data_IF_255452299783
#
_entry.id   IF_255452299783
#
_cell.length_a   1.000
_cell.length_b   1.000
_cell.length_c   1.000
_cell.angle_alpha   90.00
_cell.angle_beta   90.00
_cell.angle_gamma   90.00
#
_symmetry.space_group_name_H-M   'P 1'
#
loop_
_entity.id
_entity.type
_entity.pdbx_description
1 polymer ?
#
# COMPACT_ATOMS: atom_id res chain seq x y z
N UNK A 1 12.65 4.81 -10.67
CA UNK A 1 11.91 4.15 -9.34
C UNK A 1 10.55 3.26 -9.48
N UNK A 2 10.64 2.47 -9.59
CA UNK A 2 9.31 1.98 -10.34
C UNK A 2 8.72 0.52 -9.45
N UNK A 3 7.48 1.17 -8.56
CA UNK A 3 6.30 -0.02 -7.95
C UNK A 3 5.78 1.28 -7.15
N UNK A 4 4.54 0.37 -7.25
CA UNK A 4 3.08 0.88 -6.07
C UNK A 4 3.80 0.64 -4.73
N UNK A 5 4.87 -0.04 -4.55
CA UNK A 5 5.21 -0.38 -3.00
C UNK A 5 5.77 1.23 -2.15
N UNK A 6 6.20 1.59 -3.41
CA UNK A 6 6.56 3.24 -2.91
C UNK A 6 5.74 4.41 -2.95
N UNK A 7 4.52 4.08 -3.28
CA UNK A 7 3.20 4.92 -3.40
C UNK A 7 2.29 4.80 -1.76
N UNK A 8 2.39 3.23 -1.45
CA UNK A 8 2.35 3.30 -0.19
C UNK A 8 3.17 4.37 1.55
N UNK A 9 4.00 4.26 1.26
CA UNK A 9 4.70 4.86 2.44
C UNK A 9 4.39 6.26 2.36
N UNK A 10 4.56 6.86 0.52
CA UNK A 10 4.16 7.97 0.45
C UNK A 10 2.43 8.31 0.70
N UNK A 11 1.47 7.43 1.11
CA UNK A 11 0.22 7.91 1.61
C UNK A 11 -0.07 7.52 2.97
N UNK A 12 0.86 7.11 3.39
CA UNK A 12 0.50 6.73 5.29
C UNK A 12 1.07 7.42 5.42
N UNK A 13 2.22 8.77 4.99
CA UNK A 13 2.74 9.52 5.69
C UNK A 13 1.83 11.20 5.63
N UNK A 14 1.38 10.85 4.27
CA UNK A 14 0.06 12.12 4.40
C UNK A 14 -0.98 11.81 5.06
N UNK A 15 -1.30 10.49 5.70
CA UNK A 15 -2.50 10.06 6.63
C UNK A 15 -1.89 10.53 7.63
N UNK A 16 -0.62 10.68 7.98
CA UNK A 16 -0.40 10.84 9.70
C UNK A 16 0.52 12.43 9.33
N UNK A 17 0.63 12.87 8.81
CA UNK A 17 0.11 14.54 9.05
C UNK A 17 -1.02 15.14 9.09
N UNK A 18 -1.89 14.26 8.30
CA UNK A 18 -3.23 14.84 8.51
C UNK A 18 -3.90 14.45 9.72
N UNK A 19 -3.95 13.70 10.77
CA UNK A 19 -3.98 13.32 11.81
C UNK A 19 -3.55 13.94 12.97
N UNK A 20 -2.15 14.57 12.80
CA UNK A 20 -1.36 15.38 13.55
C UNK A 20 -2.03 16.72 13.20
N UNK A 21 -2.81 16.99 12.12
CA UNK A 21 -3.05 18.50 12.03
C UNK A 21 -4.66 18.22 12.57
N UNK A 22 -5.45 17.03 12.61
CA UNK A 22 -6.28 16.73 13.32
C UNK A 22 -6.79 15.31 14.12
N UNK A 23 -6.07 14.98 14.79
CA UNK A 23 -6.51 13.31 15.06
C UNK A 23 -8.05 13.33 15.47
N UNK A 24 -9.33 14.10 15.42
CA UNK A 24 -10.65 13.31 15.69
C UNK A 24 -11.16 12.90 14.24
N UNK A 25 -10.18 12.85 13.25
CA UNK A 25 -10.58 12.30 11.50
C UNK A 25 -10.55 11.12 11.72
N UNK A 26 -11.77 10.26 11.36
CA UNK A 26 -11.50 9.18 11.09
C UNK A 26 -11.29 8.45 9.64
N UNK A 27 -10.82 7.66 9.42
CA UNK A 27 -10.03 7.00 8.72
C UNK A 27 -10.93 7.29 7.33
N UNK A 28 -12.61 6.92 7.14
CA UNK A 28 -13.10 7.35 6.32
C UNK A 28 -13.02 9.13 5.79
N UNK A 29 -12.79 9.81 6.46
CA UNK A 29 -12.70 11.53 6.49
C UNK A 29 -11.43 11.38 6.05
N UNK A 30 -9.97 10.75 5.94
CA UNK A 30 -8.89 11.27 5.86
C UNK A 30 -9.03 10.64 4.51
N UNK A 31 -9.76 9.51 4.03
CA UNK A 31 -9.35 8.79 2.80
C UNK A 31 -10.29 10.09 1.60
N UNK A 32 -11.67 10.29 2.13
CA UNK A 32 -11.95 11.64 1.88
C UNK A 32 -11.79 12.96 1.44
N UNK A 33 -11.09 13.26 2.23
CA UNK A 33 -10.12 14.86 2.08
C UNK A 33 -8.76 14.48 1.45
N UNK A 34 -8.54 12.88 1.20
CA UNK A 34 -7.44 12.60 0.23
C UNK A 34 -7.60 12.85 -1.05
N UNK A 35 -8.95 12.28 -1.32
CA UNK A 35 -9.41 11.91 -2.59
C UNK A 35 -9.92 13.28 -3.25
N UNK A 36 -10.83 13.84 -1.99
CA UNK A 36 -10.79 15.57 -2.61
C UNK A 36 -9.67 16.40 -3.19
N UNK A 37 -8.36 16.23 -2.74
CA UNK A 37 -7.29 16.90 -3.14
C UNK A 37 -6.85 16.33 -4.36
N UNK A 38 -7.23 15.37 -4.67
CA UNK A 38 -6.46 14.88 -6.10
C UNK A 38 -6.47 15.51 -7.22
N UNK A 39 -5.36 15.31 -7.99
CA UNK A 39 -4.82 16.09 -8.88
C UNK A 39 -5.15 15.13 -10.30
N UNK A 40 -6.30 15.01 -10.76
CA UNK A 40 -6.46 13.77 -12.11
C UNK A 40 -5.31 14.59 -13.00
N UNK A 41 -4.85 13.58 -13.28
CA UNK A 41 -3.66 13.20 -14.84
C UNK A 41 -4.30 12.94 -15.87
N UNK A 42 -5.68 13.40 -16.58
CA UNK A 42 -6.03 12.51 -17.90
C UNK A 42 -6.07 11.21 -17.98
N UNK A 43 -5.50 10.19 -17.35
CA UNK A 43 -5.40 8.88 -17.52
C UNK A 43 -6.60 8.36 -17.09
N UNK A 44 -6.66 6.77 -17.68
CA UNK A 44 -7.55 5.95 -17.31
C UNK A 44 -8.26 5.74 -16.11
N UNK A 45 -9.16 5.53 -15.35
CA UNK A 45 -9.66 5.89 -13.99
C UNK A 45 -9.15 4.45 -13.14
N UNK A 46 -9.09 3.44 -13.95
CA UNK A 46 -8.24 1.84 -13.71
C UNK A 46 -6.91 2.71 -13.42
N UNK A 47 -6.09 3.55 -13.83
CA UNK A 47 -4.89 3.42 -13.82
C UNK A 47 -4.35 4.52 -13.23
N UNK A 48 -5.23 5.57 -12.51
CA UNK A 48 -4.94 6.56 -11.45
C UNK A 48 -6.30 6.76 -10.37
N UNK A 49 -7.64 6.35 -10.53
CA UNK A 49 -8.39 6.49 -9.86
C UNK A 49 -8.69 7.70 -10.14
N UNK A 50 -8.92 8.75 -8.61
CA UNK A 50 -9.51 9.71 -8.57
C UNK A 50 -8.28 10.78 -9.48
N UNK A 51 -7.12 10.22 -9.35
CA UNK A 51 -6.01 11.08 -9.70
C UNK A 51 -4.52 10.80 -8.40
N UNK A 52 -3.73 11.77 -8.98
CA UNK A 52 -2.38 12.09 -7.67
C UNK A 52 -2.84 12.28 -6.52
N UNK A 53 -2.41 12.11 -5.73
CA UNK A 53 -2.72 12.50 -4.53
C UNK A 53 -1.79 13.87 -4.23
N UNK A 54 -2.28 15.06 -3.65
CA UNK A 54 -1.37 16.26 -3.38
C UNK A 54 -1.83 16.33 -1.17
N UNK A 55 -0.52 16.37 -1.27
CA UNK A 55 -0.21 16.74 0.23
C UNK A 55 -0.65 17.58 0.89
N UNK A 56 -0.44 18.76 0.35
CA UNK A 56 -0.67 20.28 0.52
C UNK A 56 -2.12 20.34 0.84
N UNK A 57 -3.21 19.96 -0.34
CA UNK A 57 -4.33 20.17 -0.75
C UNK A 57 -5.29 19.14 0.75
N UNK A 58 -4.63 18.01 0.85
CA UNK A 58 -4.99 17.09 1.67
C UNK A 58 -4.76 17.87 3.18
N UNK A 59 -4.07 17.93 3.20
CA UNK A 59 -3.73 18.78 4.80
C UNK A 59 -4.66 20.03 4.83
N UNK A 60 -4.75 21.20 4.06
CA UNK A 60 -5.89 22.27 4.25
C UNK A 60 -7.02 21.80 4.74
N UNK A 61 -7.72 20.32 3.63
CA UNK A 61 -8.64 20.36 3.85
C UNK A 61 -9.19 19.43 5.34
N UNK A 62 -8.18 19.33 6.18
CA UNK A 62 -7.87 18.49 7.43
C UNK A 62 -7.94 19.75 8.97
N UNK A 63 -6.88 20.77 8.10
CA UNK A 63 -7.40 22.18 9.41
C UNK A 63 -8.61 22.60 9.65
N UNK A 64 -9.57 22.57 8.48
CA UNK A 64 -10.80 23.48 8.01
C UNK A 64 -11.44 23.14 9.55
N UNK A 65 -11.23 22.62 10.40
CA UNK A 65 -12.21 22.57 11.71
C UNK A 65 -11.50 22.49 12.80
N UNK A 66 -12.04 23.12 13.91
CA UNK A 66 -10.93 23.90 15.22
C UNK A 66 -10.81 22.22 15.70
N UNK A 67 -9.35 22.58 16.08
CA UNK A 67 -8.45 21.91 16.66
C UNK A 67 -8.43 22.05 18.15
N UNK A 68 -8.87 20.54 19.04
CA UNK A 68 -8.70 20.95 20.50
C UNK A 68 -7.05 20.46 20.57
N UNK A 69 -6.52 20.96 21.19
CA UNK A 69 -5.47 20.87 22.03
C UNK A 69 -4.55 19.95 21.82
N UNK A 70 -3.31 19.24 20.68
CA UNK A 70 -2.85 18.10 20.63
C UNK A 70 -2.93 17.80 21.92
N UNK A 71 -3.22 16.91 22.64
CA UNK A 71 -2.30 16.17 24.18
C UNK A 71 -0.91 15.66 23.55
N UNK A 72 0.09 15.89 23.56
CA UNK A 72 1.55 15.21 23.56
C UNK A 72 1.13 13.85 23.38
N UNK A 73 1.62 12.84 22.57
CA UNK A 73 1.30 11.25 22.71
C UNK A 73 2.46 11.25 24.04
N UNK A 74 1.82 9.88 25.15
CA UNK A 74 2.29 9.73 26.37
C UNK A 74 3.67 8.86 25.86
N UNK A 75 4.53 8.99 26.15
CA UNK A 75 6.02 8.55 25.78
C UNK A 75 5.25 6.89 26.41
N UNK A 76 5.23 6.02 24.92
CA UNK A 76 4.97 4.80 25.41
C UNK A 76 5.99 4.14 26.03
N UNK A 77 5.76 3.16 26.90
CA UNK A 77 7.12 3.10 27.63
C UNK A 77 8.00 1.68 26.68
N UNK A 78 9.39 1.82 26.45
CA UNK A 78 10.37 1.22 25.24
C UNK A 78 9.46 -0.12 25.26
N UNK A 79 9.01 -0.67 24.29
CA UNK A 79 8.51 -1.94 24.31
C UNK A 79 9.97 -3.23 24.74
N UNK A 80 9.47 -3.64 25.83
CA UNK A 80 10.50 -5.15 26.16
C UNK A 80 11.08 -5.55 24.39
N UNK A 81 12.11 -5.88 24.44
CA UNK A 81 12.71 -6.10 23.08
C UNK A 81 12.95 -7.88 23.49
N UNK A 82 12.63 -8.01 22.25
CA UNK A 82 11.83 -9.55 22.43
C UNK A 82 13.41 -10.29 22.78
N UNK A 83 14.24 -11.44 23.25
CA UNK A 83 14.60 -12.24 23.05
C UNK A 83 14.91 -12.52 21.84
N UNK A 84 16.77 -12.63 21.83
CA UNK A 84 17.00 -13.18 20.38
C UNK A 84 16.17 -14.39 19.85
N UNK A 85 16.11 -14.61 18.72
CA UNK A 85 15.00 -15.73 18.09
C UNK A 85 16.94 -16.99 18.30
N UNK A 86 15.99 -17.67 19.07
CA UNK A 86 17.22 -19.11 19.01
C UNK A 86 17.46 -19.68 17.33
N UNK A 87 18.52 -19.94 17.35
CA UNK A 87 18.92 -20.43 15.78
C UNK A 87 18.02 -21.73 15.78
N UNK A 88 17.32 -21.41 14.61
CA UNK A 88 16.46 -22.81 14.25
C UNK A 88 18.01 -23.92 13.64
N UNK A 89 17.78 -24.82 13.52
CA UNK A 89 18.79 -25.50 13.54
C UNK A 89 18.44 -26.24 11.49
N UNK A 90 19.51 -25.75 10.77
CA UNK A 90 19.39 -26.05 9.32
C UNK A 90 18.70 -27.25 9.11
N UNK A 91 17.73 -26.83 8.55
CA UNK A 91 16.68 -28.14 7.58
C UNK A 91 17.35 -29.02 6.92
N UNK A 92 17.66 -30.16 7.04
CA UNK A 92 18.37 -31.11 5.81
C UNK A 92 18.39 -30.69 4.31
N UNK A 93 19.20 -30.28 3.67
CA UNK A 93 18.80 -30.29 2.64
C UNK A 93 18.74 -31.43 1.18
N UNK A 94 17.75 -31.28 0.70
CA UNK A 94 17.30 -32.58 -0.03
C UNK A 94 18.27 -32.65 -1.14
N UNK A 95 18.97 -33.84 -1.50
CA UNK A 95 20.17 -33.90 -2.42
C UNK A 95 19.13 -33.18 -3.78
N UNK A 96 20.03 -32.31 -5.02
CA UNK A 96 19.21 -31.74 -6.05
C UNK A 96 19.14 -33.28 -7.03
N UNK A 97 17.85 -33.05 -7.21
CA UNK A 97 17.26 -33.84 -8.59
C UNK A 97 16.18 -33.22 -8.99
N UNK A 98 17.15 -31.66 -10.44
CA UNK A 98 16.62 -31.37 -11.43
C UNK A 98 16.67 -32.97 -12.19
N UNK A 99 15.41 -33.07 -12.72
CA UNK A 99 14.28 -31.87 -13.69
C UNK A 99 12.74 -32.39 -13.72
N UNK A 100 12.24 -31.14 -14.30
CA UNK A 100 11.07 -31.06 -15.52
C UNK A 100 10.28 -29.60 -15.27
N UNK A 101 10.15 -29.13 -16.05
CA UNK A 101 9.48 -28.02 -16.14
C UNK A 101 8.09 -28.79 -17.06
N UNK A 102 6.85 -27.90 -16.74
CA UNK A 102 6.73 -27.66 -18.11
C UNK A 102 5.12 -26.11 -17.11
N UNK A 103 6.20 -25.09 -18.18
CA UNK A 103 4.95 -23.87 -18.24
C UNK A 103 3.96 -24.53 -19.10
N UNK A 104 2.63 -24.05 -18.69
CA UNK A 104 1.60 -23.83 -19.21
C UNK A 104 0.48 -23.12 -18.86
N UNK A 105 1.00 -21.83 -19.51
CA UNK A 105 -0.37 -20.47 -19.38
C UNK A 105 -1.39 -20.99 -19.61
N UNK A 106 -2.87 -21.02 -19.27
CA UNK A 106 -3.89 -21.85 -19.84
C UNK A 106 -4.88 -21.31 -19.54
N UNK A 107 -5.48 -20.02 -19.94
CA UNK A 107 -6.39 -19.87 -20.70
C UNK A 107 -6.59 -18.25 -21.44
N UNK A 108 -6.83 -18.91 -22.37
CA UNK A 108 -8.18 -17.87 -23.57
C UNK A 108 -7.32 -18.11 -24.87
N UNK A 109 -8.38 -19.17 -25.79
CA UNK A 109 -8.58 -18.88 -27.41
C UNK A 109 -7.78 -18.68 -28.34
N UNK A 110 -7.56 -20.03 -28.68
CA UNK A 110 -7.90 -19.57 -30.51
C UNK A 110 -8.71 -20.83 -31.40
N UNK A 111 -9.57 -20.74 -31.88
CA UNK A 111 -10.50 -21.62 -33.03
C UNK A 111 -9.39 -22.09 -34.06
N UNK A 112 -9.46 -23.52 -34.32
CA UNK A 112 -9.23 -23.52 -35.94
C UNK A 112 -9.20 -25.04 -35.75
N UNK A 113 -9.57 -26.28 -35.72
CA UNK A 113 -9.90 -26.36 -36.95
C UNK A 113 -9.38 -27.88 -38.08
N UNK A 114 -9.72 -28.73 -38.25
CA UNK A 114 -9.58 -29.89 -38.99
C UNK A 114 -7.89 -30.42 -39.41
N UNK A 115 -8.90 -32.01 -39.41
CA UNK A 115 -8.09 -33.31 -40.20
C UNK A 115 -6.95 -33.16 -40.88
N UNK A 116 -6.19 -34.66 -40.81
CA UNK A 116 -6.03 -36.05 -41.63
C UNK A 116 -5.34 -36.56 -41.09
N UNK A 117 -5.62 -38.01 -41.12
CA UNK A 117 -4.81 -39.05 -41.08
C UNK A 117 -6.24 -40.67 -41.32
#
# INVERSE_FOLDING_TARGET
ANGTSMATPHASGVAALMLQANPELTADQVKAKMLAGAVNLGAPANDQGVGRGDALKAYEQATATPIPTPTPPTPTPPTPTPPPPTPTPPTPTPPDTKPAEPQGCLAALFTAGRKRG
#
